data_IF_057011987759
#
_entry.id   IF_057011987759
#
_cell.length_a   1.000
_cell.length_b   1.000
_cell.length_c   1.000
_cell.angle_alpha   90.00
_cell.angle_beta   90.00
_cell.angle_gamma   90.00
#
_symmetry.space_group_name_H-M   'P 1'
#
loop_
_entity.id
_entity.type
_entity.pdbx_description
1 polymer ?
#
# COMPACT_ATOMS: atom_id res chain seq x y z
N UNK A 1 -10.65 26.75 -8.07
CA UNK A 1 -10.43 25.40 -8.95
C UNK A 1 -10.28 24.51 -7.65
N UNK A 2 -10.60 23.24 -7.76
CA UNK A 2 -10.78 22.13 -6.66
C UNK A 2 -9.98 21.17 -7.16
N UNK A 3 -8.64 21.29 -6.92
CA UNK A 3 -7.68 19.77 -7.26
C UNK A 3 -8.44 18.58 -5.78
N UNK A 4 -8.44 17.56 -6.83
CA UNK A 4 -9.01 16.48 -5.78
C UNK A 4 -7.77 15.71 -5.47
N UNK A 5 -7.05 15.77 -4.59
CA UNK A 5 -6.38 14.69 -4.07
C UNK A 5 -6.67 13.31 -3.50
N UNK A 6 -6.13 12.18 -4.58
CA UNK A 6 -6.61 11.13 -4.38
C UNK A 6 -5.48 10.58 -2.93
N UNK A 7 -6.26 10.39 -1.56
CA UNK A 7 -5.94 9.85 -0.43
C UNK A 7 -5.70 8.31 -0.65
N UNK A 8 -4.58 7.85 -0.29
CA UNK A 8 -4.37 6.07 -0.31
C UNK A 8 -4.03 5.95 1.24
N UNK A 9 -5.22 4.86 1.45
CA UNK A 9 -4.65 4.48 3.39
C UNK A 9 -5.34 3.38 3.08
N UNK A 10 -3.69 2.01 3.71
CA UNK A 10 -4.03 1.01 3.93
C UNK A 10 -4.72 0.49 4.99
N UNK A 11 -5.43 -0.24 4.50
CA UNK A 11 -6.68 -0.92 6.05
C UNK A 11 -5.81 -1.48 7.23
N UNK A 12 -6.23 -1.00 8.17
CA UNK A 12 -5.57 -1.59 9.50
C UNK A 12 -5.80 -3.05 9.80
N UNK A 13 -6.54 -3.66 9.22
CA UNK A 13 -6.64 -5.32 9.45
C UNK A 13 -5.76 -5.73 8.71
N UNK A 14 -4.55 -5.14 7.23
CA UNK A 14 -4.03 -5.78 6.90
C UNK A 14 -2.53 -5.81 7.24
N UNK A 15 -2.39 -7.16 7.07
CA UNK A 15 -0.63 -7.77 7.75
C UNK A 15 -0.31 -8.00 6.17
N UNK A 16 1.13 -7.49 6.83
CA UNK A 16 2.44 -7.74 5.69
C UNK A 16 3.32 -8.68 6.50
N UNK A 17 3.75 -9.41 5.59
CA UNK A 17 5.10 -10.20 5.66
C UNK A 17 5.94 -10.38 4.77
N UNK A 18 7.15 -9.93 4.79
CA UNK A 18 8.59 -9.52 4.09
C UNK A 18 8.77 -11.45 3.65
N UNK A 19 9.38 -11.48 2.26
CA UNK A 19 9.61 -12.85 1.93
C UNK A 19 10.91 -12.23 1.13
N UNK A 20 11.59 -13.01 0.91
CA UNK A 20 13.17 -12.78 0.02
C UNK A 20 12.69 -12.20 -1.56
N UNK A 21 11.01 -12.57 -2.06
CA UNK A 21 10.95 -12.50 -3.49
C UNK A 21 10.24 -10.32 -3.46
N UNK A 22 9.43 -10.18 -2.36
CA UNK A 22 8.88 -8.84 -1.93
C UNK A 22 8.25 -9.10 -0.52
N UNK A 23 6.91 -9.76 -0.23
CA UNK A 23 6.14 -9.92 0.42
C UNK A 23 4.45 -10.70 0.48
N UNK A 24 3.91 -10.57 1.22
CA UNK A 24 2.82 -11.52 1.09
C UNK A 24 1.80 -10.41 1.83
N UNK A 25 0.69 -9.55 1.34
CA UNK A 25 -0.49 -9.51 2.39
C UNK A 25 -1.59 -10.36 2.87
N UNK A 26 -2.44 -9.93 3.36
CA UNK A 26 -3.85 -10.86 3.82
C UNK A 26 -3.87 -9.89 4.68
N UNK A 27 -5.01 -9.97 5.60
CA UNK A 27 -6.34 -9.30 6.07
C UNK A 27 -6.76 -10.25 7.23
N UNK A 28 -6.29 -9.82 8.70
CA UNK A 28 -6.48 -10.82 9.81
C UNK A 28 -7.94 -10.38 10.29
N UNK A 29 -8.40 -11.48 10.94
CA UNK A 29 -9.67 -11.72 10.86
C UNK A 29 -10.99 -11.67 9.64
N UNK A 30 -10.55 -11.23 8.86
CA UNK A 30 -11.70 -11.86 7.16
C UNK A 30 -11.55 -13.25 7.57
N UNK A 31 -13.44 -13.28 7.23
CA UNK A 31 -14.04 -14.78 7.26
C UNK A 31 -13.38 -15.51 5.49
N UNK A 32 -13.35 -14.78 4.80
CA UNK A 32 -12.49 -14.99 3.15
C UNK A 32 -11.02 -15.81 3.50
N UNK A 33 -11.26 -17.04 3.34
CA UNK A 33 -9.90 -17.29 3.59
C UNK A 33 -8.99 -17.83 2.11
N UNK A 34 -8.01 -17.38 2.63
CA UNK A 34 -7.39 -17.55 0.65
C UNK A 34 -7.30 -15.88 0.30
N UNK A 35 -7.36 -14.73 1.14
CA UNK A 35 -7.20 -13.64 0.71
C UNK A 35 -5.96 -13.43 0.39
N UNK A 36 -4.72 -14.27 -0.09
CA UNK A 36 -2.94 -13.54 -0.04
C UNK A 36 -3.23 -13.34 -1.17
N UNK A 37 -2.14 -12.48 -0.91
CA UNK A 37 -1.84 -11.47 -2.24
C UNK A 37 -0.08 -11.55 -2.40
N UNK A 38 0.65 -12.23 -3.12
CA UNK A 38 1.99 -12.06 -3.09
C UNK A 38 2.00 -10.86 -4.00
N UNK A 39 3.03 -10.04 -3.05
CA UNK A 39 3.66 -8.52 -4.00
C UNK A 39 5.44 -8.99 -4.60
N UNK A 40 5.42 -8.91 -5.76
CA UNK A 40 7.10 -8.69 -6.18
C UNK A 40 7.80 -7.95 -6.00
N UNK A 41 7.46 -7.53 -5.29
CA UNK A 41 8.38 -5.83 -5.12
C UNK A 41 8.90 -5.49 -3.89
N UNK A 42 10.01 -5.96 -3.48
CA UNK A 42 10.60 -5.50 -2.09
C UNK A 42 10.58 -4.11 -1.28
N UNK A 43 10.83 -3.08 -2.69
CA UNK A 43 10.33 -1.65 -2.71
C UNK A 43 8.93 -1.44 -2.40
N UNK A 44 7.95 -2.13 -2.72
CA UNK A 44 6.43 -1.83 -2.25
C UNK A 44 6.20 -2.58 -0.74
N UNK A 45 7.29 -3.39 -0.77
CA UNK A 45 6.41 -4.38 0.73
C UNK A 45 7.01 -3.16 1.77
N UNK A 46 8.23 -2.18 1.53
CA UNK A 46 8.96 -1.66 2.46
C UNK A 46 8.02 -0.39 2.61
N UNK A 47 7.50 0.01 1.51
CA UNK A 47 6.27 1.37 1.18
C UNK A 47 5.29 1.05 2.37
N UNK A 48 4.93 0.21 2.40
CA UNK A 48 3.73 -0.53 2.93
C UNK A 48 4.00 -0.56 4.36
N UNK A 49 4.54 -1.34 4.66
CA UNK A 49 5.44 -1.08 6.25
C UNK A 49 5.60 0.18 6.43
N UNK A 50 6.30 1.14 6.04
CA UNK A 50 6.49 2.43 6.48
C UNK A 50 5.32 2.80 6.59
N UNK A 51 4.74 2.56 5.48
CA UNK A 51 2.88 3.67 5.93
C UNK A 51 2.28 3.41 6.89
N UNK A 52 2.22 1.49 7.11
CA UNK A 52 1.47 0.52 8.38
C UNK A 52 2.04 2.15 9.64
N UNK A 53 3.51 1.70 9.97
CA UNK A 53 4.05 1.66 11.15
C UNK A 53 4.01 3.50 11.65
N UNK A 54 4.58 4.05 10.43
CA UNK A 54 5.12 5.24 10.89
C UNK A 54 3.98 6.39 10.43
N UNK A 55 3.23 6.50 9.44
CA UNK A 55 2.06 7.26 8.81
C UNK A 55 0.67 6.52 9.38
N UNK A 56 0.25 5.78 10.03
CA UNK A 56 -1.18 5.26 10.66
C UNK A 56 -1.55 4.97 9.06
N UNK A 57 -1.10 4.33 8.18
CA UNK A 57 -1.55 4.16 7.19
C UNK A 57 -1.83 5.01 5.82
N UNK A 58 -1.16 6.22 5.94
CA UNK A 58 -1.48 7.03 5.23
C UNK A 58 -0.06 6.98 4.38
N UNK A 59 -0.98 6.18 2.94
CA UNK A 59 0.33 5.78 1.73
C UNK A 59 0.79 7.10 1.03
N UNK A 60 0.20 7.80 1.09
CA UNK A 60 0.71 9.45 0.18
C UNK A 60 1.90 9.99 0.97
N UNK A 61 1.92 10.24 2.53
CA UNK A 61 2.64 10.61 3.55
C UNK A 61 3.86 10.05 3.08
N UNK A 62 3.48 8.13 3.12
CA UNK A 62 5.16 7.55 2.87
C UNK A 62 5.77 7.73 1.38
N UNK A 63 4.86 7.74 0.48
CA UNK A 63 5.53 8.14 -0.36
C UNK A 63 5.98 9.17 -0.66
N UNK A 64 5.28 10.30 -0.31
CA UNK A 64 5.78 11.73 -0.52
C UNK A 64 7.04 12.04 0.32
N UNK A 65 7.09 11.18 1.41
CA UNK A 65 8.75 11.62 2.36
C UNK A 65 9.75 10.43 1.82
N UNK A 66 9.24 9.60 0.75
CA UNK A 66 10.53 9.04 0.35
C UNK A 66 11.14 9.27 -0.55
N UNK A 67 12.43 8.78 -1.48
CA UNK A 67 13.78 9.21 -1.77
C UNK A 67 13.23 8.92 -3.37
N UNK A 68 12.31 8.68 -3.72
CA UNK A 68 11.89 8.12 -5.13
C UNK A 68 11.59 9.49 -6.05
N UNK A 69 12.23 9.05 -7.66
CA UNK A 69 11.64 10.00 -8.35
C UNK A 69 10.39 10.19 -8.87
N UNK A 70 10.08 11.87 -9.32
CA UNK A 70 8.66 11.35 -9.64
C UNK A 70 8.10 10.52 -10.39
N UNK A 71 8.87 10.03 -11.67
CA UNK A 71 8.68 8.38 -11.97
C UNK A 71 8.44 7.62 -11.23
N UNK A 72 9.99 7.17 -9.84
CA UNK A 72 9.35 6.24 -9.10
C UNK A 72 7.99 6.08 -8.29
N UNK A 73 7.32 7.64 -8.00
CA UNK A 73 6.55 7.94 -7.11
C UNK A 73 5.07 7.64 -8.14
N UNK A 74 5.18 7.75 -9.30
CA UNK A 74 3.82 7.19 -10.18
C UNK A 74 4.00 5.86 -10.26
N UNK A 75 5.02 5.19 -10.66
CA UNK A 75 5.16 3.79 -10.78
C UNK A 75 4.02 3.17 -8.80
N UNK A 76 4.67 3.62 -8.09
CA UNK A 76 4.51 3.36 -6.92
C UNK A 76 2.79 3.44 -6.64
N UNK A 77 2.17 5.19 -7.25
CA UNK A 77 0.63 5.33 -6.85
C UNK A 77 0.34 4.08 -7.90
N UNK A 78 0.54 3.87 -8.85
CA UNK A 78 -0.05 2.57 -9.82
C UNK A 78 -0.14 1.43 -9.33
N UNK A 79 0.90 1.09 -8.52
CA UNK A 79 0.65 -0.36 -7.55
C UNK A 79 -0.15 0.08 -6.36
N UNK A 80 -0.62 1.17 -5.98
CA UNK A 80 -1.96 1.48 -4.95
C UNK A 80 -2.89 1.19 -5.69
N UNK A 81 -2.93 1.59 -6.38
CA UNK A 81 -4.47 1.42 -7.54
C UNK A 81 -4.55 -0.22 -7.87
N UNK A 82 -3.58 -0.60 -7.71
CA UNK A 82 -4.20 -2.19 -8.23
C UNK A 82 -4.39 -2.81 -6.60
N UNK A 83 -4.29 -2.40 -5.82
CA UNK A 83 -4.35 -3.01 -3.79
C UNK A 83 -5.49 -2.68 -3.80
N UNK A 84 -5.81 -1.30 -4.14
CA UNK A 84 -7.32 -0.54 -3.76
C UNK A 84 -8.30 -1.67 -4.42
N UNK A 85 -7.86 -2.32 -6.19
CA UNK A 85 -9.06 -3.17 -6.19
C UNK A 85 -8.60 -4.24 -5.62
N UNK A 86 -7.68 -4.79 -5.10
CA UNK A 86 -7.93 -6.11 -4.41
C UNK A 86 -8.49 -6.17 -3.11
N UNK A 87 -8.74 -4.72 -2.14
CA UNK A 87 -9.15 -4.63 -0.96
C UNK A 87 -8.32 -4.32 -0.24
N UNK A 88 -6.75 -3.53 -0.10
CA UNK A 88 -5.96 -3.39 1.06
C UNK A 88 -5.82 -2.35 1.10
N UNK A 89 -6.48 -1.69 -0.27
CA UNK A 89 -6.47 -0.12 0.24
C UNK A 89 -7.46 0.91 -0.09
N UNK A 90 -7.80 1.98 1.14
CA UNK A 90 -9.01 2.57 0.37
C UNK A 90 -8.55 3.73 0.04
N UNK A 91 -9.41 4.19 -0.60
CA UNK A 91 -8.82 5.44 -1.10
C UNK A 91 -10.24 6.51 -1.41
N UNK A 92 -9.74 8.10 -0.83
CA UNK A 92 -10.47 9.22 -0.19
C UNK A 92 -10.35 10.38 -1.15
N UNK A 93 -11.10 10.99 -1.69
CA UNK A 93 -11.30 11.96 -2.72
C UNK A 93 -11.60 13.27 -1.64
#
# INVERSE_FOLDING_TARGET
MSHTITHYRLISEVKIRRESFGGILYKYGCADRGALSFINSPQLIELLIIGQQQHDGDMNAAIENSRYSEAGKQKLYSALDDLVKRGYIQVQT
#
